data_IF_256149027073
#
_entry.id   IF_256149027073
#
_cell.length_a   1.000
_cell.length_b   1.000
_cell.length_c   1.000
_cell.angle_alpha   90.00
_cell.angle_beta   90.00
_cell.angle_gamma   90.00
#
_symmetry.space_group_name_H-M   'P 1'
#
loop_
_entity.id
_entity.type
_entity.pdbx_description
1 polymer ?
#
# COMPACT_ATOMS: atom_id res chain seq x y z
N UNK A 1 -22.07 7.22 -7.53
CA UNK A 1 -21.85 5.85 -8.06
C UNK A 1 -20.05 5.01 -7.17
N UNK A 2 -20.51 3.84 -6.97
CA UNK A 2 -19.57 3.32 -6.91
C UNK A 2 -18.55 2.91 -8.32
N UNK A 3 -17.03 3.70 -8.03
CA UNK A 3 -16.46 3.21 -9.24
C UNK A 3 -15.93 2.04 -9.72
N UNK A 4 -16.47 2.11 -10.56
CA UNK A 4 -16.21 0.82 -11.61
C UNK A 4 -14.96 0.75 -12.10
N UNK A 5 -14.26 -0.65 -11.19
CA UNK A 5 -12.94 -1.01 -11.67
C UNK A 5 -12.57 -2.12 -12.97
N UNK A 6 -11.76 -2.13 -13.93
CA UNK A 6 -11.90 -2.95 -14.58
C UNK A 6 -11.39 -4.17 -13.93
N UNK A 7 -11.27 -5.81 -13.66
CA UNK A 7 -11.28 -6.53 -13.48
C UNK A 7 -9.09 -6.83 -13.23
N UNK A 8 -8.68 -6.35 -14.51
CA UNK A 8 -7.43 -6.07 -14.39
C UNK A 8 -6.70 -5.26 -13.22
N UNK A 9 -7.32 -4.39 -12.82
CA UNK A 9 -7.43 -3.63 -12.26
C UNK A 9 -7.39 -4.10 -10.80
N UNK A 10 -8.83 -4.43 -10.43
CA UNK A 10 -9.45 -5.17 -8.99
C UNK A 10 -8.60 -5.66 -8.22
N UNK A 11 -7.86 -6.41 -8.96
CA UNK A 11 -6.11 -7.13 -7.96
C UNK A 11 -6.31 -6.18 -6.78
N UNK A 12 -5.15 -4.85 -7.45
CA UNK A 12 -4.28 -4.10 -6.46
C UNK A 12 -4.86 -3.40 -5.77
N UNK A 13 -6.76 -3.02 -5.72
CA UNK A 13 -7.20 -2.27 -4.83
C UNK A 13 -7.70 -3.39 -3.86
N UNK A 14 -7.70 -5.07 -3.92
CA UNK A 14 -8.05 -5.88 -3.10
C UNK A 14 -6.76 -5.76 -1.93
N UNK A 15 -5.54 -5.39 -2.13
CA UNK A 15 -4.52 -5.24 -1.74
C UNK A 15 -4.63 -3.93 -0.18
N UNK A 16 -4.94 -3.05 -1.48
CA UNK A 16 -4.96 -1.71 -0.60
C UNK A 16 -6.39 -2.07 0.80
N UNK A 17 -7.02 -3.39 0.79
CA UNK A 17 -7.81 -3.12 1.87
C UNK A 17 -7.00 -3.29 3.05
N UNK A 18 -6.26 -4.01 3.34
CA UNK A 18 -4.69 -4.71 4.07
C UNK A 18 -4.61 -3.38 4.39
N UNK A 19 -3.35 -2.24 3.27
CA UNK A 19 -3.12 -1.47 4.08
C UNK A 19 -3.79 -0.15 4.44
N UNK A 20 -5.37 0.09 4.72
CA UNK A 20 -6.05 0.86 4.64
C UNK A 20 -6.01 0.14 6.38
N UNK A 21 -6.64 -1.27 6.42
CA UNK A 21 -6.42 -2.05 7.72
C UNK A 21 -5.60 -1.78 8.76
N UNK A 22 -4.39 -1.62 8.33
CA UNK A 22 -2.89 -1.49 8.66
C UNK A 22 -2.80 0.28 9.09
N UNK A 23 -3.38 0.89 8.35
CA UNK A 23 -3.46 2.33 8.79
C UNK A 23 -4.54 2.67 10.19
N UNK A 24 -5.37 1.73 9.86
CA UNK A 24 -6.75 1.93 11.14
C UNK A 24 -5.96 1.03 12.38
N UNK A 25 -5.00 0.23 12.18
CA UNK A 25 -4.43 -0.77 13.51
C UNK A 25 -3.34 0.15 14.32
N UNK A 26 -2.31 0.90 13.22
CA UNK A 26 -1.63 1.78 13.58
C UNK A 26 -2.59 2.80 14.83
N UNK A 27 -3.57 3.44 14.28
CA UNK A 27 -4.67 4.57 14.96
C UNK A 27 -4.94 3.81 16.02
N UNK A 28 -5.41 2.66 16.00
CA UNK A 28 -5.87 1.98 17.06
C UNK A 28 -5.19 1.70 18.20
N UNK A 29 -3.75 1.33 18.03
CA UNK A 29 -2.98 1.27 18.80
C UNK A 29 -2.85 2.65 19.66
N UNK A 30 -2.44 3.86 19.23
CA UNK A 30 -2.39 4.96 19.47
C UNK A 30 -3.59 5.25 20.45
N UNK A 31 -4.87 4.86 20.00
CA UNK A 31 -5.96 5.00 21.02
C UNK A 31 -5.99 4.43 22.43
N UNK A 32 -5.15 3.06 22.09
CA UNK A 32 -5.18 2.37 23.56
C UNK A 32 -4.47 2.78 23.80
N UNK A 33 -2.96 3.63 23.28
CA UNK A 33 -1.73 4.01 24.36
C UNK A 33 -0.67 2.59 23.99
N UNK A 34 -1.12 2.14 23.16
CA UNK A 34 0.29 0.73 23.10
C UNK A 34 1.79 1.67 22.89
N UNK A 35 2.18 0.70 23.26
CA UNK A 35 3.65 1.27 23.03
C UNK A 35 4.38 1.57 21.37
N UNK A 36 4.65 2.43 21.26
CA UNK A 36 4.93 2.49 19.84
C UNK A 36 6.12 1.74 19.21
N UNK A 37 7.18 1.46 19.80
CA UNK A 37 8.07 0.39 19.57
C UNK A 37 7.10 -1.40 19.09
N UNK A 38 6.43 -1.62 19.71
CA UNK A 38 5.20 -3.08 19.64
C UNK A 38 4.63 -2.59 18.37
N UNK A 39 3.82 -1.39 18.06
CA UNK A 39 3.26 -0.87 16.86
C UNK A 39 4.05 -0.90 15.70
N UNK A 40 5.57 -0.77 15.90
CA UNK A 40 6.74 -0.59 14.82
C UNK A 40 6.81 -1.65 14.68
N UNK A 41 7.31 -3.04 15.41
CA UNK A 41 7.36 -3.88 14.96
C UNK A 41 6.44 -4.83 13.72
N UNK A 42 4.82 -4.79 14.28
CA UNK A 42 3.81 -5.53 13.60
C UNK A 42 4.04 -4.23 11.88
N UNK A 43 3.89 -3.06 12.22
CA UNK A 43 3.98 -2.30 10.79
C UNK A 43 5.26 -2.86 9.53
N UNK A 44 6.27 -2.41 10.85
CA UNK A 44 7.96 -2.75 9.84
C UNK A 44 7.65 -4.44 8.82
N UNK A 45 7.06 -5.05 10.01
CA UNK A 45 7.24 -6.62 9.44
C UNK A 45 5.51 -6.58 8.31
N UNK A 46 5.18 -6.09 8.29
CA UNK A 46 3.61 -6.18 7.61
C UNK A 46 3.97 -5.40 6.37
N UNK A 47 5.11 -4.36 6.40
CA UNK A 47 5.10 -3.45 5.19
C UNK A 47 6.49 -4.69 4.71
N UNK A 48 7.70 -5.35 5.33
CA UNK A 48 8.03 -6.19 4.59
C UNK A 48 7.33 -7.57 3.61
N UNK A 49 6.55 -7.75 4.83
CA UNK A 49 5.49 -9.00 3.85
C UNK A 49 4.68 -8.74 2.60
N UNK A 50 3.82 -7.24 3.34
CA UNK A 50 2.33 -7.32 2.09
C UNK A 50 2.67 -6.27 1.36
N UNK A 51 3.49 -4.99 1.83
CA UNK A 51 3.36 -3.82 1.15
C UNK A 51 4.29 -3.86 -0.26
N UNK A 52 5.89 -4.06 0.62
CA UNK A 52 6.98 -4.35 -0.59
C UNK A 52 6.70 -4.96 -2.02
N UNK A 53 6.13 -6.17 -1.65
CA UNK A 53 5.42 -7.07 -2.91
C UNK A 53 4.44 -6.47 -4.21
N UNK A 54 3.64 -5.62 -2.69
CA UNK A 54 2.53 -5.05 -3.45
C UNK A 54 2.97 -3.70 -4.29
N UNK A 55 3.78 -3.16 -4.17
CA UNK A 55 4.94 -2.16 -4.59
C UNK A 55 5.03 -2.22 -6.06
N UNK A 56 6.31 -3.48 -5.53
CA UNK A 56 6.76 -3.90 -6.75
C UNK A 56 5.48 -4.58 -7.98
N UNK A 57 4.74 -4.70 -7.56
CA UNK A 57 3.96 -5.54 -8.64
C UNK A 57 3.40 -4.44 -9.49
N UNK A 58 2.71 -2.89 -8.46
CA UNK A 58 2.27 -2.17 -9.39
C UNK A 58 3.68 -1.21 -10.34
N UNK A 59 4.55 -1.18 -9.73
CA UNK A 59 5.51 -0.59 -10.68
C UNK A 59 6.14 -1.45 -11.96
N UNK A 60 6.25 -2.71 -11.61
CA UNK A 60 6.24 -3.67 -12.50
C UNK A 60 5.24 -4.29 -13.63
N UNK A 61 3.74 -4.04 -13.19
CA UNK A 61 2.72 -4.84 -14.26
C UNK A 61 2.05 -3.41 -14.25
N UNK A 62 1.94 -2.37 -13.88
CA UNK A 62 0.76 -1.18 -14.17
C UNK A 62 1.39 0.23 -14.45
N UNK A 63 1.95 0.32 -13.48
CA UNK A 63 2.94 1.97 -13.65
C UNK A 63 3.77 1.67 -15.17
N UNK A 64 4.53 0.87 -15.22
CA UNK A 64 5.05 0.72 -16.70
C UNK A 64 4.30 1.19 -17.92
N UNK A 65 3.07 1.30 -17.56
CA UNK A 65 1.90 1.28 -18.60
C UNK A 65 2.14 2.68 -18.96
N UNK A 66 2.42 3.25 -18.33
CA UNK A 66 2.52 5.45 -18.40
C UNK A 66 4.04 5.54 -18.49
N UNK A 67 4.13 6.54 -19.40
CA UNK A 67 5.46 7.01 -19.73
C UNK A 67 6.26 7.53 -18.70
N UNK A 68 7.42 7.00 -18.47
CA UNK A 68 8.41 7.33 -17.43
C UNK A 68 8.73 9.14 -16.38
N UNK A 69 8.13 9.96 -17.40
CA UNK A 69 7.71 11.35 -17.53
C UNK A 69 6.33 11.95 -17.16
N UNK A 70 5.41 10.79 -16.71
CA UNK A 70 3.90 10.56 -16.41
C UNK A 70 3.80 11.53 -14.94
N UNK A 71 3.57 12.46 -14.46
CA UNK A 71 2.98 12.80 -13.32
C UNK A 71 2.56 12.26 -12.58
N UNK A 72 1.66 11.51 -12.82
CA UNK A 72 0.80 10.59 -11.48
C UNK A 72 1.36 9.50 -11.73
N UNK A 73 2.10 8.74 -12.62
CA UNK A 73 3.42 7.89 -11.96
C UNK A 73 4.41 8.04 -10.87
N UNK A 74 5.28 9.25 -11.94
CA UNK A 74 6.27 9.59 -10.92
C UNK A 74 6.09 10.32 -9.25
N UNK A 75 4.21 10.72 -8.84
CA UNK A 75 3.87 10.95 -7.43
C UNK A 75 3.98 9.02 -7.12
N UNK A 76 2.86 8.29 -7.59
CA UNK A 76 3.13 7.22 -6.62
C UNK A 76 4.25 6.37 -6.83
N UNK A 77 5.66 6.37 -7.54
CA UNK A 77 6.81 5.67 -7.04
C UNK A 77 7.43 6.51 -6.10
N UNK A 78 7.33 7.68 -6.02
CA UNK A 78 7.82 8.89 -5.12
C UNK A 78 7.34 8.88 -3.87
N UNK A 79 6.05 8.08 -3.54
CA UNK A 79 4.77 7.90 -2.54
C UNK A 79 5.89 6.78 -1.68
N UNK A 80 6.26 5.60 -2.50
CA UNK A 80 6.42 4.66 -2.44
C UNK A 80 8.11 4.63 -1.36
N UNK A 81 8.76 5.54 -2.57
CA UNK A 81 10.52 5.52 -2.27
C UNK A 81 10.37 6.25 -0.45
N UNK A 82 9.00 7.32 -0.21
CA UNK A 82 9.24 7.59 1.17
C UNK A 82 8.66 6.60 2.32
N UNK A 83 7.83 6.24 1.49
CA UNK A 83 7.46 5.42 2.70
C UNK A 83 8.45 3.89 3.03
N UNK A 84 9.13 3.66 2.19
CA UNK A 84 10.41 2.50 2.58
C UNK A 84 11.49 3.49 3.38
N UNK A 85 11.95 4.63 3.35
CA UNK A 85 12.50 5.63 4.23
C UNK A 85 12.07 5.42 5.38
N UNK A 86 10.58 5.83 5.59
CA UNK A 86 10.35 5.90 7.25
C UNK A 86 10.08 4.68 7.61
N UNK A 87 10.00 3.23 6.73
CA UNK A 87 10.09 1.80 7.46
C UNK A 87 11.46 2.12 8.28
N UNK A 88 12.56 2.16 6.92
CA UNK A 88 13.89 1.85 7.26
C UNK A 88 13.91 2.86 8.90
N UNK A 89 13.69 3.99 8.98
CA UNK A 89 13.45 4.87 10.12
C UNK A 89 13.09 3.48 11.26
N UNK A 90 11.75 3.62 11.26
CA UNK A 90 11.11 2.51 12.19
C UNK A 90 11.64 1.22 12.53
N UNK A 91 12.44 1.01 11.75
CA UNK A 91 13.21 -0.07 11.98
C UNK A 91 14.39 0.37 13.18
N UNK A 92 15.44 1.31 12.90
CA UNK A 92 16.03 1.65 13.62
C UNK A 92 15.40 2.16 15.12
N UNK A 93 14.58 3.20 15.02
CA UNK A 93 14.31 3.98 15.90
C UNK A 93 12.15 3.67 16.18
N UNK A 94 12.55 1.78 16.50
CA UNK A 94 10.97 1.62 16.61
C UNK A 94 9.63 2.77 17.75
N UNK A 95 10.16 3.64 18.29
CA UNK A 95 9.40 4.26 19.13
C UNK A 95 9.35 5.63 18.70
N UNK A 96 9.50 5.89 17.81
CA UNK A 96 8.87 6.98 17.24
C UNK A 96 8.31 7.18 16.80
N UNK A 97 6.87 7.71 17.69
CA UNK A 97 5.38 8.26 17.53
C UNK A 97 4.69 8.75 16.61
N UNK A 98 5.79 9.62 15.69
CA UNK A 98 5.68 10.92 14.84
C UNK A 98 6.06 10.07 13.86
N UNK A 99 7.01 9.35 13.37
CA UNK A 99 7.67 8.68 11.99
C UNK A 99 6.23 7.79 12.57
N UNK A 100 5.60 7.15 13.53
CA UNK A 100 4.79 5.70 12.73
C UNK A 100 3.80 6.65 12.59
N UNK A 101 2.98 7.55 12.76
CA UNK A 101 1.71 8.23 12.06
C UNK A 101 1.90 8.89 11.28
N UNK A 102 3.32 9.92 10.73
CA UNK A 102 3.48 10.18 9.07
C UNK A 102 3.11 9.03 8.19
N UNK A 103 3.91 7.91 8.46
CA UNK A 103 3.66 6.64 7.88
C UNK A 103 2.54 6.01 7.41
N UNK A 104 1.39 6.26 8.64
CA UNK A 104 -0.01 6.04 8.54
C UNK A 104 -0.90 6.77 8.09
N UNK A 105 -0.26 8.26 7.65
CA UNK A 105 -1.06 9.80 6.80
C UNK A 105 -0.34 9.44 5.61
N UNK A 106 0.62 9.06 5.12
CA UNK A 106 1.42 9.15 4.37
C UNK A 106 0.51 7.50 2.80
N UNK A 107 0.72 6.49 3.82
CA UNK A 107 0.06 5.08 3.44
C UNK A 107 -1.62 5.57 2.89
N UNK A 108 -2.28 6.03 3.62
CA UNK A 108 -3.63 6.25 3.25
C UNK A 108 -3.88 7.15 2.30
N UNK A 109 -3.15 8.78 2.36
CA UNK A 109 -2.89 9.25 0.92
C UNK A 109 -3.10 8.85 0.29
N UNK A 110 -1.91 7.96 0.02
CA UNK A 110 -1.13 7.29 -1.32
C UNK A 110 -2.29 6.58 -1.79
N UNK A 111 -2.48 5.68 -1.21
CA UNK A 111 -3.78 4.48 -1.68
C UNK A 111 -4.99 4.95 -1.98
N UNK A 112 -5.58 6.41 -1.17
CA UNK A 112 -6.83 7.51 -2.09
C UNK A 112 -6.28 7.45 -3.57
N UNK A 113 -5.11 8.47 -3.22
CA UNK A 113 -4.80 9.02 -4.30
C UNK A 113 -5.17 7.86 -5.90
N UNK A 114 -4.47 7.14 -5.34
CA UNK A 114 -4.11 5.37 -6.47
C UNK A 114 -5.70 5.26 -7.01
N UNK A 115 -6.76 4.63 -6.09
CA UNK A 115 -7.84 4.61 -5.76
C UNK A 115 -8.95 5.35 -6.82
N UNK A 116 -8.63 6.62 -6.29
CA UNK A 116 -9.83 7.70 -6.79
C UNK A 116 -9.11 8.14 -8.35
N UNK A 117 -7.30 8.24 -8.42
CA UNK A 117 -7.20 9.27 -9.67
C UNK A 117 -6.54 8.60 -10.80
N UNK A 118 -5.29 7.77 -9.82
CA UNK A 118 -4.15 6.63 -10.59
C UNK A 118 -4.45 5.86 -11.67
N UNK A 119 -5.66 4.98 -10.74
CA UNK A 119 -6.31 3.93 -11.33
C UNK A 119 -7.61 4.19 -11.95
N UNK A 120 -8.09 5.11 -12.06
CA UNK A 120 -9.48 5.80 -12.95
C UNK A 120 -8.44 6.04 -14.22
N UNK A 121 -7.46 6.96 -14.33
CA UNK A 121 -6.69 7.28 -15.17
C UNK A 121 -6.04 6.42 -16.18
N UNK A 122 -5.17 5.26 -15.64
CA UNK A 122 -5.10 4.40 -15.96
C UNK A 122 -5.83 3.02 -16.77
N UNK A 123 -7.19 2.98 -16.29
CA UNK A 123 -7.83 2.19 -17.01
C UNK A 123 -8.47 3.10 -17.75
N UNK A 124 -8.84 3.93 -18.30
CA UNK A 124 -9.36 5.10 -19.22
C UNK A 124 -8.00 5.28 -20.89
N UNK A 125 -6.91 5.47 -20.20
CA UNK A 125 -5.86 5.08 -21.44
C UNK A 125 -5.25 3.43 -21.64
N UNK A 126 -6.18 3.07 -21.27
CA UNK A 126 -5.03 1.61 -21.89
C UNK A 126 -6.40 0.55 -22.92
N UNK A 127 -5.70 0.31 -23.92
CA UNK A 127 -7.18 -0.37 -24.93
C UNK A 127 -7.36 -1.87 -23.71
N UNK A 128 -8.31 -2.71 -24.28
CA UNK A 128 -8.77 -3.77 -23.86
C UNK A 128 -7.60 -5.02 -23.82
N UNK A 129 -7.11 -4.81 -24.89
CA UNK A 129 -5.86 -5.62 -25.26
C UNK A 129 -4.62 -5.66 -23.85
N UNK A 130 -4.53 -4.72 -23.49
CA UNK A 130 -3.17 -3.92 -22.84
C UNK A 130 -4.00 -4.34 -20.99
N UNK A 131 -5.49 -4.04 -20.90
CA UNK A 131 -6.03 -4.79 -19.92
C UNK A 131 -6.00 -6.09 -19.53
N UNK A 132 -5.64 -7.11 -21.12
CA UNK A 132 -6.10 -8.27 -20.86
C UNK A 132 -4.61 -8.86 -20.40
N UNK A 133 -3.45 -8.45 -20.97
CA UNK A 133 -2.27 -8.88 -20.48
C UNK A 133 -2.01 -8.48 -18.92
N UNK A 134 -2.43 -7.35 -18.27
CA UNK A 134 -1.79 -7.28 -16.99
C UNK A 134 -2.92 -8.00 -15.97
N UNK A 135 -4.33 -8.52 -16.94
CA UNK A 135 -4.84 -9.98 -16.43
C UNK A 135 -4.40 -11.17 -16.19
N UNK A 136 -3.17 -11.33 -17.46
CA UNK A 136 -2.85 -12.43 -17.22
C UNK A 136 -1.76 -13.01 -16.62
N UNK A 137 -0.80 -11.54 -16.25
CA UNK A 137 0.31 -11.70 -15.34
C UNK A 137 -0.16 -12.05 -13.68
N UNK A 138 -1.06 -12.74 -13.57
CA UNK A 138 -1.73 -12.61 -12.08
C UNK A 138 -0.89 -14.30 -11.25
N UNK A 139 -0.09 -13.64 -10.27
CA UNK A 139 -0.37 -14.70 -9.48
C UNK A 139 -1.25 -14.06 -7.72
N UNK A 140 -2.02 -15.10 -7.08
CA UNK A 140 -2.66 -14.68 -5.94
C UNK A 140 -1.97 -14.29 -4.81
N UNK A 141 -2.41 -12.99 -4.14
CA UNK A 141 -1.46 -12.52 -2.99
C UNK A 141 -2.75 -13.06 -2.40
N UNK A 142 -2.42 -13.20 -0.87
CA UNK A 142 -2.87 -13.09 0.32
C UNK A 142 -1.95 -12.71 1.51
N UNK A 143 -2.81 -11.61 2.02
CA UNK A 143 -2.41 -11.53 3.52
C UNK A 143 -2.34 -12.20 4.63
N UNK A 144 -1.18 -12.32 4.92
CA UNK A 144 -0.39 -13.71 5.78
C UNK A 144 -0.17 -12.99 6.98
N UNK A 145 0.57 -11.88 6.82
CA UNK A 145 1.04 -11.63 8.68
C UNK A 145 -0.76 -11.45 9.59
N UNK A 146 -1.48 -10.92 9.21
CA UNK A 146 -2.11 -10.83 10.51
C UNK A 146 -2.51 -11.87 11.16
N UNK A 147 -2.40 -13.15 10.37
CA UNK A 147 -2.80 -14.64 10.67
C UNK A 147 -1.45 -15.16 11.61
N UNK A 148 -0.04 -14.68 11.24
CA UNK A 148 0.81 -14.84 12.01
C UNK A 148 1.21 -14.29 13.47
N UNK A 149 0.70 -12.74 13.12
CA UNK A 149 0.96 -12.24 14.47
C UNK A 149 0.33 -12.54 15.53
N UNK A 150 1.34 -13.07 16.17
CA UNK A 150 0.83 -13.16 17.93
C UNK A 150 0.35 -11.84 18.83
N UNK A 151 0.86 -11.14 18.81
CA UNK A 151 0.80 -9.63 19.64
C UNK A 151 0.06 -8.15 19.31
N UNK A 152 -1.28 -9.11 19.27
CA UNK A 152 -2.41 -8.66 18.75
C UNK A 152 -2.42 -7.20 19.62
N UNK A 153 -2.37 -5.95 19.09
CA UNK A 153 -2.70 -4.83 19.96
C UNK A 153 -3.94 -3.86 19.52
N UNK A 154 -4.66 -4.45 18.27
CA UNK A 154 -5.41 -3.58 18.21
C UNK A 154 -7.86 -4.06 18.22
N UNK A 155 -7.02 -5.29 19.62
CA UNK A 155 -8.49 -6.11 19.68
C UNK A 155 -8.49 -5.47 21.17
#
# INVERSE_FOLDING_TARGET
>A
MPIKRNPAIVRFSRDHHFGLLLVWKIREGFRRSIEAERISLYVTKFFENELVPHFRDEEENLFTRLPEDDKMRLQAENDHKKLNELIEHLMKNGNDEIMLSEFADLLEKHIRFEERELFNFIQESLTAAELAEIESAHAPVKCSTDSEWKDIFWN
#
